data_IF_864560640988
#
_entry.id   IF_864560640988
#
_cell.length_a   1.000
_cell.length_b   1.000
_cell.length_c   1.000
_cell.angle_alpha   90.00
_cell.angle_beta   90.00
_cell.angle_gamma   90.00
#
_symmetry.space_group_name_H-M   'P 1'
#
loop_
_entity.id
_entity.type
_entity.pdbx_description
1 polymer ?
#
# COMPACT_ATOMS: atom_id res chain seq x y z
N UNK A 1 -6.43 -14.08 0.91
CA UNK A 1 -6.94 -13.56 -0.58
C UNK A 1 -5.77 -13.76 -1.99
N UNK A 2 -6.29 -14.57 -2.54
CA UNK A 2 -5.45 -15.38 -3.81
C UNK A 2 -5.16 -14.51 -4.75
N UNK A 3 -4.45 -14.31 -5.19
CA UNK A 3 -4.23 -12.95 -6.71
C UNK A 3 -4.20 -14.76 -8.05
N UNK A 4 -5.57 -14.64 -8.26
CA UNK A 4 -5.60 -15.52 -9.63
C UNK A 4 -5.99 -14.69 -11.05
N UNK A 5 -4.21 -14.24 -11.24
CA UNK A 5 -4.40 -13.30 -12.41
C UNK A 5 -3.38 -14.22 -13.22
N UNK A 6 -4.17 -15.23 -14.35
CA UNK A 6 -3.65 -16.21 -15.45
C UNK A 6 -3.14 -15.49 -17.20
N UNK A 7 -2.62 -16.11 -17.44
CA UNK A 7 -1.71 -15.33 -18.84
C UNK A 7 -2.63 -15.00 -19.49
N UNK A 8 -4.00 -15.32 -19.62
CA UNK A 8 -5.54 -15.45 -20.42
C UNK A 8 -5.55 -14.00 -20.16
N UNK A 9 -5.69 -13.87 -18.70
CA UNK A 9 -6.14 -12.20 -17.95
C UNK A 9 -5.53 -11.33 -17.88
N UNK A 10 -3.75 -11.32 -18.19
CA UNK A 10 -2.83 -10.52 -18.45
C UNK A 10 -2.82 -9.99 -19.78
N UNK A 11 -2.92 -10.93 -20.67
CA UNK A 11 -2.31 -10.51 -21.95
C UNK A 11 -3.76 -10.01 -22.52
N UNK A 12 -4.68 -10.24 -21.95
CA UNK A 12 -6.27 -9.31 -22.33
C UNK A 12 -6.24 -8.06 -21.63
N UNK A 13 -6.10 -7.94 -20.52
CA UNK A 13 -6.36 -6.53 -19.45
C UNK A 13 -4.99 -5.45 -19.87
N UNK A 14 -3.95 -6.26 -20.00
CA UNK A 14 -2.41 -5.59 -19.97
C UNK A 14 -1.63 -5.50 -19.06
N UNK A 15 -2.46 -5.74 -17.62
CA UNK A 15 -2.42 -5.60 -16.40
C UNK A 15 -0.61 -5.95 -16.29
N UNK A 16 0.19 -5.13 -15.21
CA UNK A 16 1.29 -5.37 -15.09
C UNK A 16 2.15 -5.31 -14.09
N UNK A 17 1.34 -4.55 -12.80
CA UNK A 17 1.42 -4.45 -11.54
C UNK A 17 0.45 -5.03 -11.05
N UNK A 18 0.91 -5.60 -9.71
CA UNK A 18 0.06 -6.41 -9.04
C UNK A 18 0.04 -6.06 -7.01
N UNK A 19 -0.89 -5.09 -6.57
CA UNK A 19 -0.65 -4.94 -4.88
C UNK A 19 -1.14 -5.79 -4.42
N UNK A 20 -0.49 -6.27 -3.38
CA UNK A 20 -1.08 -7.34 -2.49
C UNK A 20 -0.37 -7.03 -1.00
N UNK A 21 -1.12 -7.88 -0.18
CA UNK A 21 -0.70 -7.76 1.25
C UNK A 21 0.44 -9.15 1.46
N UNK A 22 1.41 -8.67 1.73
CA UNK A 22 2.56 -9.61 2.38
C UNK A 22 2.54 -9.80 3.52
N UNK A 23 1.25 -9.54 4.35
CA UNK A 23 1.23 -9.89 5.52
C UNK A 23 0.06 -10.32 5.97
N UNK A 24 -0.17 -11.13 6.92
CA UNK A 24 -1.74 -11.80 7.23
C UNK A 24 -1.72 -11.93 9.30
N UNK A 25 -2.45 -10.75 9.42
CA UNK A 25 -2.75 -10.53 10.55
C UNK A 25 -3.79 -11.34 11.32
N UNK A 26 -4.68 -12.42 10.27
CA UNK A 26 -6.02 -13.15 11.12
C UNK A 26 -5.74 -14.34 11.89
N UNK A 27 -6.14 -14.45 12.77
CA UNK A 27 -6.23 -15.68 13.98
C UNK A 27 -5.79 -17.00 13.14
N UNK A 28 -6.64 -17.47 12.02
CA UNK A 28 -6.07 -18.24 11.28
C UNK A 28 -5.03 -18.72 10.57
N UNK A 29 -3.83 -19.23 10.74
CA UNK A 29 -2.90 -19.00 10.12
C UNK A 29 -1.65 -17.80 10.06
N UNK A 30 -1.68 -17.40 10.74
CA UNK A 30 -0.88 -15.66 10.88
C UNK A 30 0.32 -15.81 9.86
N UNK A 31 1.06 -14.93 9.04
CA UNK A 31 2.25 -15.24 8.77
C UNK A 31 3.27 -14.93 10.20
N UNK A 32 2.92 -14.43 10.71
CA UNK A 32 3.78 -14.19 11.60
C UNK A 32 3.43 -14.50 13.01
N UNK A 33 3.49 -15.63 13.68
CA UNK A 33 2.76 -15.96 15.05
C UNK A 33 3.12 -15.80 16.28
N UNK A 34 4.31 -15.06 15.67
CA UNK A 34 5.20 -14.46 17.40
C UNK A 34 6.36 -13.54 16.60
N UNK A 35 7.11 -12.28 17.81
CA UNK A 35 7.97 -11.61 17.18
C UNK A 35 9.28 -12.99 16.81
N UNK A 36 9.33 -12.55 15.44
CA UNK A 36 10.44 -13.74 14.49
C UNK A 36 10.65 -14.69 14.58
N UNK A 37 9.08 -15.01 14.81
CA UNK A 37 8.41 -16.68 14.55
C UNK A 37 7.40 -16.70 13.21
N UNK A 38 8.21 -17.27 12.15
CA UNK A 38 7.38 -17.08 10.72
C UNK A 38 6.62 -18.69 10.52
N UNK A 39 5.50 -18.43 10.20
CA UNK A 39 4.52 -19.64 8.86
C UNK A 39 5.24 -19.81 7.89
N UNK A 40 6.13 -21.41 7.86
CA UNK A 40 7.00 -21.15 6.68
C UNK A 40 5.89 -21.91 5.43
N UNK A 41 4.46 -22.68 5.95
CA UNK A 41 3.83 -22.62 5.17
C UNK A 41 2.88 -21.14 4.57
N UNK A 42 2.40 -20.47 4.98
CA UNK A 42 1.98 -19.10 4.88
C UNK A 42 3.39 -18.23 3.95
N UNK A 43 4.43 -18.43 4.25
CA UNK A 43 5.49 -17.57 3.24
C UNK A 43 5.88 -17.86 1.97
N UNK A 44 5.62 -19.29 2.13
CA UNK A 44 5.90 -19.97 0.96
C UNK A 44 4.37 -19.96 0.00
N UNK A 45 3.34 -19.96 0.45
CA UNK A 45 2.23 -19.44 -0.23
C UNK A 45 2.54 -17.87 -1.25
N UNK A 46 3.70 -16.76 -0.35
CA UNK A 46 3.77 -15.54 -0.79
C UNK A 46 5.18 -15.94 -1.97
N UNK A 47 5.81 -16.78 -1.92
CA UNK A 47 7.04 -17.23 -2.36
C UNK A 47 6.73 -17.68 -3.98
N UNK A 48 5.56 -18.66 -3.64
CA UNK A 48 4.61 -18.55 -5.21
C UNK A 48 4.43 -17.55 -5.60
N UNK A 49 3.30 -16.82 -5.05
CA UNK A 49 2.77 -15.42 -5.65
C UNK A 49 3.96 -14.73 -6.99
N UNK A 50 5.01 -14.35 -5.92
CA UNK A 50 6.40 -14.00 -6.68
C UNK A 50 6.39 -14.48 -7.89
N UNK A 51 6.90 -15.73 -7.28
CA UNK A 51 7.31 -17.17 -8.78
C UNK A 51 6.49 -16.64 -9.76
N UNK A 52 5.17 -16.57 -9.30
CA UNK A 52 4.20 -16.83 -10.59
C UNK A 52 4.11 -15.18 -11.55
N UNK A 53 4.27 -14.43 -10.65
CA UNK A 53 4.00 -13.09 -11.18
C UNK A 53 5.91 -12.73 -12.21
N UNK A 54 6.45 -13.22 -11.48
CA UNK A 54 8.15 -13.11 -12.59
C UNK A 54 7.85 -14.05 -13.72
N UNK A 55 6.80 -15.47 -13.75
CA UNK A 55 6.54 -15.88 -14.52
C UNK A 55 5.72 -15.05 -15.90
N UNK A 56 4.60 -14.64 -15.33
CA UNK A 56 3.63 -13.98 -16.18
C UNK A 56 4.20 -12.82 -16.56
N UNK A 57 5.54 -11.64 -15.85
CA UNK A 57 5.69 -10.36 -16.06
C UNK A 57 5.38 -9.90 -15.51
N UNK A 58 4.70 -9.81 -13.89
CA UNK A 58 3.72 -8.98 -13.66
C UNK A 58 4.54 -8.56 -12.54
N UNK A 59 4.64 -7.19 -12.25
CA UNK A 59 6.10 -6.60 -11.02
C UNK A 59 4.66 -6.01 -9.78
N UNK A 60 5.71 -6.76 -8.75
CA UNK A 60 4.60 -6.57 -7.24
C UNK A 60 5.06 -5.27 -6.27
N UNK A 61 3.49 -5.16 -5.93
CA UNK A 61 4.18 -4.08 -4.70
C UNK A 61 3.26 -4.89 -3.67
N UNK A 62 4.34 -4.65 -2.46
CA UNK A 62 4.16 -5.67 -1.59
C UNK A 62 3.88 -4.23 -0.50
N UNK A 63 2.64 -4.83 0.07
CA UNK A 63 1.84 -4.10 1.20
C UNK A 63 2.41 -4.96 2.82
N UNK A 64 2.77 -4.03 3.78
CA UNK A 64 3.11 -4.58 5.24
C UNK A 64 1.61 -4.24 6.27
N UNK A 65 1.12 -4.81 6.93
CA UNK A 65 0.05 -4.62 7.58
C UNK A 65 0.05 -3.69 8.96
N UNK A 66 -1.00 -3.45 9.09
CA UNK A 66 -1.41 -3.10 10.46
C UNK A 66 -0.70 -3.64 11.89
N UNK A 67 1.03 -3.20 11.97
CA UNK A 67 1.44 -3.51 12.95
C UNK A 67 1.66 -3.69 14.30
N UNK A 68 0.65 -2.32 14.40
CA UNK A 68 0.28 -1.81 15.80
C UNK A 68 -0.74 -3.09 16.95
N UNK A 69 -1.96 -3.34 15.51
CA UNK A 69 -3.03 -4.01 15.77
C UNK A 69 -2.11 -5.31 16.77
N UNK A 70 -1.32 -5.96 15.39
CA UNK A 70 -0.44 -7.45 15.76
C UNK A 70 0.21 -7.12 16.98
N UNK A 71 0.99 -5.84 17.26
CA UNK A 71 1.79 -5.76 18.72
C UNK A 71 1.05 -6.00 19.37
N UNK A 72 0.00 -5.14 19.52
CA UNK A 72 -1.51 -5.53 20.68
C UNK A 72 -1.90 -6.04 21.50
N UNK A 73 -2.42 -7.12 20.19
CA UNK A 73 -2.54 -8.54 20.87
C UNK A 73 -1.83 -8.93 21.61
N UNK A 74 -0.27 -9.23 20.93
CA UNK A 74 0.89 -10.20 21.39
C UNK A 74 1.19 -9.52 23.23
N UNK A 75 1.38 -7.98 23.01
CA UNK A 75 1.44 -7.42 24.41
C UNK A 75 0.88 -7.73 25.42
N UNK A 76 -0.84 -7.63 25.31
CA UNK A 76 -1.76 -8.33 26.54
C UNK A 76 -1.45 -9.68 26.69
N UNK A 77 -1.17 -10.66 25.57
CA UNK A 77 -1.07 -11.98 25.59
C UNK A 77 0.05 -12.20 26.47
N UNK A 78 1.25 -11.29 26.61
CA UNK A 78 2.42 -11.48 27.33
C UNK A 78 2.34 -10.48 29.26
N UNK A 79 1.56 -9.20 29.22
CA UNK A 79 1.46 -8.90 29.97
C UNK A 79 -0.10 -7.92 29.61
N UNK A 80 -1.77 -8.69 30.30
CA UNK A 80 -2.31 -8.29 30.23
C UNK A 80 -2.83 -7.01 31.01
N UNK A 81 -2.14 -6.32 32.00
CA UNK A 81 -2.06 -5.21 32.49
C UNK A 81 -1.22 -4.05 31.63
N UNK A 82 -0.43 -4.15 30.62
CA UNK A 82 -0.13 -3.38 29.47
C UNK A 82 -1.67 -2.42 29.08
N UNK A 83 -0.94 -1.32 28.53
CA UNK A 83 -1.82 -0.09 28.27
C UNK A 83 -2.27 -0.85 26.73
N UNK A 84 -3.00 -0.74 26.05
CA UNK A 84 -3.39 -0.67 24.89
C UNK A 84 -2.47 0.46 23.91
N UNK A 85 -1.41 -0.24 22.99
CA UNK A 85 -1.04 0.51 22.32
C UNK A 85 -2.17 1.62 21.54
N UNK A 86 -1.79 3.07 20.98
CA UNK A 86 -2.52 3.46 19.87
C UNK A 86 -1.31 3.30 18.38
N UNK A 87 -1.62 4.04 17.43
CA UNK A 87 -1.48 4.08 15.93
C UNK A 87 0.30 4.75 15.91
N UNK A 88 0.18 5.85 17.25
CA UNK A 88 1.17 6.52 17.59
C UNK A 88 1.96 6.14 18.55
N UNK A 89 2.23 5.01 19.32
CA UNK A 89 2.97 4.03 19.49
C UNK A 89 3.96 3.44 18.71
N UNK A 90 3.48 3.11 17.44
CA UNK A 90 4.26 2.55 16.85
C UNK A 90 5.71 3.46 16.23
N UNK A 91 5.32 4.68 16.14
CA UNK A 91 6.22 5.45 16.16
C UNK A 91 7.18 5.72 17.25
N UNK A 92 6.44 5.94 18.48
CA UNK A 92 7.23 6.29 19.85
C UNK A 92 7.47 4.91 20.13
N UNK A 93 7.28 3.94 20.44
CA UNK A 93 7.40 2.93 21.32
C UNK A 93 8.75 1.97 20.61
N UNK A 94 10.14 1.72 21.57
CA UNK A 94 11.35 1.44 21.27
C UNK A 94 11.21 0.17 20.75
N UNK A 95 10.14 -0.99 21.60
CA UNK A 95 9.87 -2.56 21.26
C UNK A 95 9.37 -2.54 20.21
N UNK A 96 8.24 -1.99 19.72
CA UNK A 96 7.46 -2.01 18.95
C UNK A 96 7.77 -1.68 17.55
N UNK A 97 8.78 -0.58 17.44
CA UNK A 97 9.68 -0.51 16.70
C UNK A 97 10.72 -1.50 15.55
N UNK A 98 11.54 -2.21 17.24
CA UNK A 98 12.29 -3.52 16.74
C UNK A 98 11.69 -4.53 16.36
N UNK A 99 10.33 -4.74 16.90
CA UNK A 99 10.04 -6.01 16.55
C UNK A 99 9.48 -5.63 14.46
N UNK A 100 9.19 -4.58 14.40
CA UNK A 100 8.73 -3.92 13.14
C UNK A 100 10.10 -4.03 12.35
N UNK A 101 11.31 -3.34 13.05
CA UNK A 101 12.43 -3.91 11.93
C UNK A 101 12.66 -5.15 11.94
N UNK A 102 13.23 -5.50 12.89
CA UNK A 102 13.49 -7.21 12.37
C UNK A 102 12.39 -8.13 11.66
N UNK A 103 11.17 -7.83 11.47
CA UNK A 103 9.81 -8.08 11.09
C UNK A 103 10.35 -7.80 9.37
N UNK A 104 10.33 -6.60 8.91
CA UNK A 104 11.14 -5.83 7.68
C UNK A 104 12.72 -6.76 7.48
N UNK A 105 13.29 -6.83 8.27
CA UNK A 105 14.81 -7.41 7.82
C UNK A 105 14.16 -8.81 7.35
N UNK A 106 13.39 -9.96 8.07
CA UNK A 106 13.50 -11.34 7.92
C UNK A 106 12.57 -11.30 6.32
N UNK A 107 11.67 -10.27 5.98
CA UNK A 107 11.13 -10.43 4.73
C UNK A 107 12.17 -10.01 3.84
N UNK A 108 12.55 -9.24 3.57
CA UNK A 108 13.64 -8.63 2.88
C UNK A 108 14.71 -9.69 2.46
N UNK A 109 15.23 -10.49 3.27
CA UNK A 109 16.63 -11.31 3.60
C UNK A 109 15.43 -12.70 2.98
N UNK A 110 14.64 -12.65 3.10
CA UNK A 110 14.00 -14.45 2.48
C UNK A 110 14.15 -14.45 1.45
N UNK A 111 14.85 -15.60 1.11
CA UNK A 111 15.61 -16.85 -0.02
C UNK A 111 14.31 -17.54 -0.14
N UNK A 112 13.65 -17.01 -1.87
CA UNK A 112 12.36 -17.22 -2.30
C UNK A 112 12.77 -18.78 -2.64
N UNK A 113 11.49 -20.06 -1.90
CA UNK A 113 11.96 -21.10 -1.85
C UNK A 113 11.47 -21.67 -3.55
N UNK A 114 11.06 -20.88 -4.20
CA UNK A 114 10.57 -21.15 -5.69
C UNK A 114 11.99 -20.68 -6.82
N UNK A 115 11.88 -19.17 -6.51
CA UNK A 115 13.39 -18.64 -7.91
C UNK A 115 14.43 -18.86 -7.33
N UNK A 116 14.27 -18.89 -5.91
CA UNK A 116 16.01 -19.10 -5.12
C UNK A 116 16.80 -17.72 -5.28
N UNK A 117 15.71 -17.04 -5.64
CA UNK A 117 16.56 -15.26 -5.25
C UNK A 117 15.77 -14.69 -3.71
N UNK A 118 16.40 -13.77 -3.52
CA UNK A 118 16.23 -13.00 -2.21
C UNK A 118 15.22 -12.11 -2.42
N UNK A 119 14.61 -11.73 -1.40
CA UNK A 119 13.47 -10.73 -1.98
C UNK A 119 14.37 -9.26 -2.33
N UNK A 120 14.77 -8.84 -1.16
CA UNK A 120 15.42 -7.76 -1.56
C UNK A 120 16.36 -7.20 -3.12
N UNK A 121 16.70 -8.64 -3.77
CA UNK A 121 17.14 -8.73 -5.06
C UNK A 121 16.46 -9.29 -6.02
N UNK A 122 15.05 -9.32 -5.79
CA UNK A 122 14.05 -10.44 -7.02
C UNK A 122 13.40 -8.78 -7.73
N UNK A 123 13.98 -8.72 -8.84
CA UNK A 123 13.25 -7.46 -9.75
C UNK A 123 11.63 -7.78 -10.07
N UNK A 124 10.92 -8.62 -9.73
CA UNK A 124 9.76 -8.85 -9.84
C UNK A 124 9.20 -7.94 -9.06
N UNK A 125 9.70 -7.58 -7.83
CA UNK A 125 9.60 -6.97 -7.02
C UNK A 125 9.63 -5.20 -7.16
N UNK A 126 8.46 -4.64 -7.49
CA UNK A 126 8.48 -3.44 -7.81
C UNK A 126 8.65 -2.15 -6.78
N UNK A 127 8.38 -2.37 -5.76
CA UNK A 127 8.26 -1.34 -4.50
C UNK A 127 6.99 -1.93 -2.81
N UNK A 128 7.81 -1.57 -2.00
CA UNK A 128 7.66 -2.35 -0.69
C UNK A 128 6.68 -1.20 0.37
N UNK A 129 5.75 -1.31 0.13
CA UNK A 129 5.04 -0.77 1.00
C UNK A 129 5.08 -0.79 2.75
N UNK A 130 5.16 0.62 3.24
CA UNK A 130 5.68 0.56 4.59
C UNK A 130 5.08 0.29 5.75
N UNK A 131 3.35 1.07 5.44
CA UNK A 131 1.91 0.40 6.91
C UNK A 131 1.13 0.68 5.84
N UNK A 132 0.32 0.00 5.93
CA UNK A 132 -1.13 0.24 5.19
C UNK A 132 -1.72 1.57 6.10
N UNK A 133 -2.02 2.52 5.29
CA UNK A 133 -2.98 3.97 6.19
C UNK A 133 -2.28 4.63 7.02
N UNK A 134 -0.98 4.60 7.85
CA UNK A 134 -0.28 5.21 8.66
C UNK A 134 -1.01 6.62 9.10
N UNK A 135 -1.68 6.68 10.09
CA UNK A 135 -2.30 8.11 10.88
C UNK A 135 -1.12 8.01 12.04
N UNK A 136 -0.92 9.11 12.15
CA UNK A 136 -0.07 9.82 12.94
C UNK A 136 0.17 11.16 13.27
N UNK A 137 -1.60 11.68 14.01
CA UNK A 137 -1.74 12.67 14.47
C UNK A 137 -0.52 13.57 15.32
N UNK A 138 0.37 12.66 15.96
CA UNK A 138 1.87 13.07 16.91
C UNK A 138 2.60 13.63 16.28
N UNK A 139 3.03 13.19 15.60
CA UNK A 139 3.87 13.68 14.01
C UNK A 139 3.77 14.14 12.99
N UNK A 140 2.93 14.76 12.15
CA UNK A 140 2.47 14.76 10.85
C UNK A 140 4.08 15.29 9.76
N UNK A 141 5.19 15.35 10.47
CA UNK A 141 5.89 16.02 9.87
C UNK A 141 6.70 14.34 8.83
N UNK A 142 6.77 13.10 9.52
CA UNK A 142 6.92 11.76 8.85
C UNK A 142 8.41 11.91 8.64
N UNK A 143 9.29 12.29 9.55
CA UNK A 143 11.04 12.44 9.16
C UNK A 143 11.33 11.51 9.85
N UNK A 144 10.71 10.31 10.70
CA UNK A 144 11.10 9.40 11.18
C UNK A 144 11.32 7.96 10.26
N UNK A 145 11.34 7.85 8.98
CA UNK A 145 10.84 6.97 7.74
C UNK A 145 12.17 6.38 7.65
N UNK A 146 12.56 5.78 7.40
CA UNK A 146 14.32 5.52 7.38
C UNK A 146 14.18 4.39 6.24
N UNK A 147 14.83 4.67 4.95
CA UNK A 147 14.95 3.40 3.99
C UNK A 147 15.52 2.42 4.56
N UNK A 148 15.45 0.91 3.97
CA UNK A 148 15.96 -0.06 4.74
C UNK A 148 16.57 -1.00 3.54
N UNK A 149 16.08 -0.64 2.50
CA UNK A 149 15.81 -1.47 0.81
C UNK A 149 16.73 -0.42 0.00
N UNK A 150 17.74 0.07 -0.58
CA UNK A 150 18.19 0.86 -1.74
C UNK A 150 18.07 0.33 -3.08
N UNK A 151 17.59 -0.83 -3.67
CA UNK A 151 17.28 -1.60 -4.87
C UNK A 151 15.66 -0.92 -5.19
N UNK A 152 14.97 -1.73 -3.95
CA UNK A 152 13.64 -1.54 -4.68
C UNK A 152 13.04 0.02 -4.62
N UNK A 153 11.73 0.59 -4.80
CA UNK A 153 11.11 1.48 -4.81
C UNK A 153 10.78 1.24 -3.06
N UNK A 154 10.35 2.48 -2.19
CA UNK A 154 9.63 2.70 -1.25
C UNK A 154 8.16 3.08 -0.85
N UNK A 155 6.89 2.93 -0.53
CA UNK A 155 6.41 3.81 -0.59
C UNK A 155 5.33 3.49 0.82
N UNK A 156 4.64 4.38 1.20
CA UNK A 156 4.30 4.80 2.41
C UNK A 156 2.70 4.13 2.95
N UNK A 157 2.04 3.91 2.11
CA UNK A 157 0.66 3.41 1.80
C UNK A 157 -0.32 4.21 2.60
N UNK A 158 0.04 5.74 1.85
CA UNK A 158 -0.97 7.07 2.38
C UNK A 158 -1.92 7.27 1.49
N UNK A 159 -3.05 7.50 2.84
CA UNK A 159 -4.50 7.82 2.04
C UNK A 159 -4.96 9.35 0.58
N UNK A 160 -3.76 9.47 0.84
CA UNK A 160 -3.76 11.32 0.83
C UNK A 160 -4.46 12.26 1.07
N UNK A 161 -5.05 12.28 2.50
CA UNK A 161 -5.13 13.54 2.71
C UNK A 161 -4.65 14.13 3.60
N UNK A 162 -4.79 15.60 3.37
CA UNK A 162 -3.96 16.83 3.82
C UNK A 162 -4.54 17.63 5.57
N UNK A 163 -3.92 16.89 6.15
CA UNK A 163 -4.49 18.05 7.53
C UNK A 163 -4.35 19.42 7.08
N UNK A 164 -4.65 20.55 7.74
CA UNK A 164 -4.87 21.80 7.61
C UNK A 164 -3.49 22.49 7.35
N UNK A 165 -2.21 22.01 7.79
CA UNK A 165 -1.02 22.41 6.66
C UNK A 165 -0.69 21.66 5.63
N UNK A 166 -0.46 22.07 4.62
CA UNK A 166 0.37 21.47 3.75
C UNK A 166 1.61 20.99 3.98
N UNK A 167 2.36 20.04 4.70
CA UNK A 167 3.58 19.69 4.88
C UNK A 167 3.98 18.64 4.29
N UNK A 168 5.08 18.85 3.42
CA UNK A 168 5.56 17.08 2.75
C UNK A 168 6.86 16.51 3.33
N UNK A 169 6.44 15.37 3.34
CA UNK A 169 7.96 14.39 3.35
C UNK A 169 8.77 13.83 2.72
N UNK A 170 10.01 14.50 3.41
CA UNK A 170 11.18 14.51 2.36
C UNK A 170 11.76 13.15 1.72
N UNK A 171 12.45 13.00 1.06
CA UNK A 171 13.55 11.88 -0.04
C UNK A 171 13.25 10.50 0.11
N UNK A 172 11.64 10.01 -0.03
CA UNK A 172 11.48 8.96 0.27
C UNK A 172 10.62 8.91 -1.46
N UNK A 173 11.36 7.66 -1.83
CA UNK A 173 10.37 7.57 -3.29
C UNK A 173 8.92 7.26 -3.25
N UNK A 174 8.52 8.16 -3.11
CA UNK A 174 6.83 8.15 -2.91
C UNK A 174 6.14 8.74 -4.52
N UNK A 175 5.82 7.02 -4.60
CA UNK A 175 4.06 6.83 -5.48
C UNK A 175 3.09 7.36 -4.48
N UNK A 176 2.25 8.50 -4.67
CA UNK A 176 1.32 8.35 -3.61
C UNK A 176 -0.11 7.56 -3.87
N UNK A 177 0.08 6.72 -3.53
CA UNK A 177 -0.75 5.52 -3.71
C UNK A 177 -2.43 5.87 -3.09
N UNK A 178 -2.77 6.47 -3.53
CA UNK A 178 -4.11 7.41 -3.86
C UNK A 178 -5.43 6.71 -3.37
N UNK A 179 -6.28 6.64 -2.36
CA UNK A 179 -7.57 5.96 -2.46
C UNK A 179 -8.52 6.89 -2.41
N UNK A 180 -9.38 6.68 -3.49
CA UNK A 180 -10.68 7.47 -3.37
C UNK A 180 -11.65 7.13 -2.72
N UNK A 181 -11.70 7.55 -0.96
CA UNK A 181 -13.02 8.16 -0.74
C UNK A 181 -14.04 8.80 -1.84
N UNK A 182 -15.33 7.84 -2.06
CA UNK A 182 -15.89 8.30 -2.65
C UNK A 182 -16.69 8.94 -1.37
N UNK A 183 -17.25 10.20 -1.59
CA UNK A 183 -17.41 11.20 -0.61
C UNK A 183 -19.06 10.48 -0.14
N UNK A 184 -19.05 10.91 1.32
CA UNK A 184 -20.23 10.30 1.68
C UNK A 184 -21.78 10.11 1.31
N UNK A 185 -22.96 9.43 1.48
CA UNK A 185 -23.90 8.58 0.82
C UNK A 185 -24.87 9.79 0.58
N UNK A 186 -24.39 10.74 1.26
CA UNK A 186 -24.99 11.68 1.20
C UNK A 186 -24.92 12.81 0.22
N UNK A 187 -23.96 12.39 -0.57
CA UNK A 187 -23.67 13.60 -1.68
C UNK A 187 -24.56 12.92 -3.26
N UNK A 188 -24.46 13.57 -3.66
CA UNK A 188 -24.65 13.34 -5.33
C UNK A 188 -23.62 12.89 -6.44
N UNK A 189 -23.95 12.60 -7.35
CA UNK A 189 -22.92 11.75 -7.74
C UNK A 189 -21.64 12.79 -8.69
N UNK A 190 -22.20 14.18 -9.14
CA UNK A 190 -21.70 15.59 -9.97
C UNK A 190 -20.53 15.76 -8.44
N UNK A 191 -21.26 16.24 -7.32
CA UNK A 191 -20.47 16.49 -6.25
C UNK A 191 -19.37 15.59 -5.88
N UNK A 192 -19.34 14.11 -5.86
CA UNK A 192 -18.48 12.93 -5.95
C UNK A 192 -17.06 12.81 -6.96
N UNK A 193 -18.01 13.61 -8.10
CA UNK A 193 -16.93 13.58 -9.06
C UNK A 193 -16.13 14.39 -8.91
N UNK A 194 -16.61 16.21 -9.11
CA UNK A 194 -15.87 17.46 -8.63
C UNK A 194 -14.88 17.03 -7.50
N UNK A 195 -15.45 16.19 -6.41
CA UNK A 195 -14.15 15.97 -5.46
C UNK A 195 -12.45 15.38 -5.42
N UNK A 196 -13.36 14.13 -6.63
CA UNK A 196 -11.95 13.48 -7.41
C UNK A 196 -11.15 14.26 -8.07
N UNK A 197 -12.24 15.24 -9.35
CA UNK A 197 -11.45 16.39 -10.14
C UNK A 197 -10.15 16.98 -9.11
N UNK A 198 -11.09 17.81 -7.94
CA UNK A 198 -10.11 18.55 -7.00
C UNK A 198 -8.97 17.93 -6.46
N UNK A 199 -9.24 16.51 -6.06
CA UNK A 199 -8.39 15.83 -5.19
C UNK A 199 -6.95 15.60 -6.31
N UNK A 200 -7.70 14.86 -7.44
CA UNK A 200 -6.53 14.66 -8.68
C UNK A 200 -5.40 16.20 -8.71
N UNK A 201 -6.35 17.10 -9.05
CA UNK A 201 -5.71 18.51 -9.39
C UNK A 201 -4.38 18.90 -8.23
N UNK A 202 -5.23 18.88 -6.93
CA UNK A 202 -4.14 19.22 -5.80
C UNK A 202 -2.96 18.24 -5.73
N UNK A 203 -2.95 17.00 -6.17
CA UNK A 203 -2.02 16.01 -6.10
C UNK A 203 -0.63 16.58 -7.29
N UNK A 204 -1.66 16.54 -8.21
CA UNK A 204 -0.85 17.12 -9.16
C UNK A 204 0.18 18.79 -9.05
N UNK A 205 -0.44 19.35 -8.78
CA UNK A 205 0.03 20.70 -8.33
C UNK A 205 1.59 20.57 -6.79
N UNK A 206 0.86 19.77 -6.15
CA UNK A 206 2.23 19.39 -5.02
C UNK A 206 3.40 18.67 -5.68
N UNK A 207 2.95 17.67 -6.29
CA UNK A 207 4.23 16.45 -7.28
C UNK A 207 4.55 17.38 -7.88
N UNK A 208 4.47 18.54 -8.67
CA UNK A 208 5.04 19.63 -9.95
C UNK A 208 5.81 20.60 -8.81
N UNK A 209 5.01 20.91 -8.21
CA UNK A 209 5.72 22.05 -7.23
C UNK A 209 6.65 21.87 -5.72
N UNK A 210 6.35 20.49 -5.37
CA UNK A 210 7.11 20.45 -4.38
C UNK A 210 7.87 18.85 -4.48
N UNK A 211 7.30 18.16 -5.07
CA UNK A 211 7.73 16.75 -4.67
C UNK A 211 8.93 16.30 -5.95
N UNK A 212 8.40 16.57 -6.85
CA UNK A 212 9.19 16.17 -8.14
C UNK A 212 9.29 14.75 -8.34
N UNK A 213 8.46 14.17 -8.04
CA UNK A 213 8.23 13.01 -8.13
C UNK A 213 6.57 12.14 -9.04
N UNK A 214 6.70 10.59 -9.51
CA UNK A 214 6.01 10.13 -9.96
C UNK A 214 4.72 9.77 -9.05
N UNK A 215 3.65 9.65 -9.52
CA UNK A 215 1.98 9.64 -8.62
C UNK A 215 1.78 8.47 -8.90
N UNK A 216 1.23 6.93 -7.99
CA UNK A 216 -0.06 6.38 -8.58
C UNK A 216 -1.13 6.14 -7.94
N UNK A 217 -2.16 6.45 -8.49
CA UNK A 217 -3.52 5.86 -8.37
C UNK A 217 -3.23 4.26 -7.59
N UNK A 218 -2.88 3.68 -6.01
CA UNK A 218 -3.40 2.45 -5.89
C UNK A 218 -4.69 2.06 -5.89
N UNK A 219 -5.63 3.09 -5.48
CA UNK A 219 -6.82 2.15 -4.80
C UNK A 219 -8.17 3.20 -5.41
N UNK A 220 -8.94 2.94 -6.23
CA UNK A 220 -10.41 3.71 -6.72
C UNK A 220 -11.25 2.51 -7.26
N UNK A 221 -12.61 3.05 -6.82
CA UNK A 221 -13.58 1.91 -7.14
C UNK A 221 -15.23 2.58 -6.95
N UNK A 222 -15.79 1.57 -7.54
CA UNK A 222 -17.27 2.08 -7.20
C UNK A 222 -17.67 1.13 -6.43
N UNK A 223 -18.64 0.92 -5.12
CA UNK A 223 -19.11 0.02 -4.10
C UNK A 223 -20.53 -0.37 -5.01
N UNK A 224 -20.62 -1.14 -4.95
CA UNK A 224 -22.12 -1.97 -5.20
C UNK A 224 -22.95 -2.26 -4.37
N UNK A 225 -21.99 -1.57 -3.07
CA UNK A 225 -23.25 -1.64 -1.62
C UNK A 225 -23.94 0.14 -1.65
N UNK A 226 -23.56 1.08 -2.54
CA UNK A 226 -24.25 2.28 -3.28
C UNK A 226 -25.56 2.00 -3.47
N UNK A 227 -26.50 3.11 -3.05
CA UNK A 227 -27.86 3.02 -3.81
C UNK A 227 -27.81 3.73 -5.17
N UNK A 228 -28.48 3.07 -6.06
CA UNK A 228 -28.61 3.43 -7.19
C UNK A 228 -27.28 2.70 -8.14
N UNK A 229 -26.74 1.79 -7.50
CA UNK A 229 -24.93 1.22 -8.74
C UNK A 229 -25.53 0.61 -9.76
N UNK A 230 -24.99 0.62 -10.54
CA UNK A 230 -24.73 -0.01 -11.61
C UNK A 230 -23.14 -0.23 -12.49
N UNK A 231 -23.13 -1.16 -13.38
CA UNK A 231 -22.35 -1.52 -14.03
C UNK A 231 -21.33 0.06 -15.16
N UNK A 232 -22.69 0.33 -15.36
CA UNK A 232 -22.46 1.22 -16.34
C UNK A 232 -21.61 2.64 -15.51
N UNK A 233 -22.20 3.41 -14.57
CA UNK A 233 -21.59 4.02 -13.46
C UNK A 233 -20.17 3.77 -12.64
N UNK A 234 -20.03 2.61 -12.44
CA UNK A 234 -18.89 2.05 -12.35
C UNK A 234 -17.90 2.10 -13.19
N UNK A 235 -17.97 1.88 -14.56
CA UNK A 235 -17.29 2.00 -16.08
C UNK A 235 -16.37 2.83 -15.92
N UNK A 236 -18.04 4.11 -16.48
CA UNK A 236 -17.67 5.83 -16.15
C UNK A 236 -16.93 6.22 -15.49
N UNK A 237 -16.97 6.08 -14.03
CA UNK A 237 -16.01 6.15 -12.80
C UNK A 237 -14.58 5.87 -13.43
N UNK A 238 -14.62 4.86 -13.67
CA UNK A 238 -13.59 4.06 -13.58
C UNK A 238 -12.34 4.54 -15.01
N UNK A 239 -13.47 4.96 -16.26
CA UNK A 239 -12.77 5.62 -17.43
C UNK A 239 -12.16 6.73 -17.01
N UNK A 240 -12.72 7.20 -16.23
CA UNK A 240 -12.57 9.00 -16.29
C UNK A 240 -11.31 8.54 -15.40
N UNK A 241 -11.02 8.12 -14.23
CA UNK A 241 -9.81 8.28 -13.07
C UNK A 241 -9.22 7.69 -14.77
N UNK A 242 -8.89 6.46 -15.53
CA UNK A 242 -7.84 6.26 -16.53
C UNK A 242 -7.76 7.19 -17.33
N UNK A 243 -8.35 8.07 -17.65
CA UNK A 243 -8.25 9.43 -18.56
C UNK A 243 -7.52 10.27 -17.39
N UNK A 244 -7.97 10.61 -16.90
CA UNK A 244 -6.99 11.46 -16.02
C UNK A 244 -5.41 11.65 -15.79
N UNK A 245 -5.40 10.14 -15.70
CA UNK A 245 -4.16 9.67 -15.63
C UNK A 245 -3.27 9.53 -17.04
N UNK A 246 -4.11 9.77 -17.84
CA UNK A 246 -3.96 9.46 -19.54
C UNK A 246 -3.49 10.33 -19.86
N UNK A 247 -3.97 11.68 -19.32
CA UNK A 247 -3.97 12.83 -20.08
C UNK A 247 -2.58 13.20 -19.39
N UNK A 248 -2.73 13.54 -17.81
CA UNK A 248 -1.56 13.28 -17.12
C UNK A 248 -0.03 12.88 -17.56
N UNK A 249 -0.16 11.58 -18.14
CA UNK A 249 1.25 11.33 -18.38
C UNK A 249 1.46 11.86 -19.82
N UNK A 250 0.32 12.26 -20.76
CA UNK A 250 0.81 12.03 -21.88
C UNK A 250 1.19 13.39 -21.73
N UNK A 251 0.69 14.49 -21.02
CA UNK A 251 1.73 16.13 -21.22
C UNK A 251 3.06 16.43 -20.02
N UNK A 252 3.38 14.96 -19.71
CA UNK A 252 4.30 15.22 -18.85
C UNK A 252 4.02 15.32 -17.51
N UNK A 253 3.16 15.16 -17.25
CA UNK A 253 2.18 15.69 -15.50
C UNK A 253 3.01 14.34 -14.80
N UNK A 254 3.14 14.62 -13.63
CA UNK A 254 3.47 13.18 -12.23
C UNK A 254 2.54 12.31 -12.41
N UNK A 255 1.30 11.90 -12.63
CA UNK A 255 0.88 10.56 -12.78
C UNK A 255 0.67 9.90 -13.78
N UNK A 256 1.08 8.10 -13.46
CA UNK A 256 2.01 7.69 -14.40
C UNK A 256 1.04 5.76 -13.83
#
# INVERSE_FOLDING_TARGET
>A
MMFAVDYSTRNKTGLNVARIWAFDDGDHKPLQSSPGSYNEEVIKGLDFVIAKAQKLGIYMILRKAKYVEWANQHYHNINPNIRNLTEDDFFIDSLTKKYYKNHVKAVLTRNNTITRVVYKDDPTILAWELMSEPHCPSDPTGSNLQSIDNKHLLEIGLEGFYRESRQYLGNISIFVFLQSPLPSTNKTEAEQLAFVDKWIESHVLDSNAVLEKPIVISEFGKSYKLEGYNLDKRNKYSQKIYDDVYNSAKLGGPFV
#
